data_IF_233497343300
#
_entry.id   IF_233497343300
#
_cell.length_a   1.000
_cell.length_b   1.000
_cell.length_c   1.000
_cell.angle_alpha   90.00
_cell.angle_beta   90.00
_cell.angle_gamma   90.00
#
_symmetry.space_group_name_H-M   'P 1'
#
loop_
_entity.id
_entity.type
_entity.pdbx_description
1 polymer ?
#
# COMPACT_ATOMS: atom_id res chain seq x y z
N UNK A 1 9.27 21.63 -29.61
CA UNK A 1 8.82 20.59 -29.56
C UNK A 1 10.17 19.82 -28.38
N UNK A 2 9.71 18.95 -27.80
CA UNK A 2 10.64 18.33 -26.81
C UNK A 2 11.40 17.42 -27.20
N UNK A 3 12.83 17.82 -27.00
CA UNK A 3 13.59 16.89 -28.27
C UNK A 3 13.98 15.47 -27.33
N UNK A 4 14.43 14.58 -28.35
CA UNK A 4 13.79 12.98 -27.30
C UNK A 4 15.64 12.72 -27.64
N UNK A 5 16.10 11.35 -27.09
CA UNK A 5 17.22 10.75 -27.43
C UNK A 5 17.03 9.64 -27.61
N UNK A 6 17.67 9.79 -28.72
CA UNK A 6 17.41 7.82 -29.62
C UNK A 6 18.78 6.72 -29.01
N UNK A 7 18.88 5.67 -28.59
CA UNK A 7 19.85 4.98 -28.10
C UNK A 7 19.70 3.93 -28.76
N UNK A 8 20.55 3.47 -30.32
CA UNK A 8 19.88 2.32 -30.84
C UNK A 8 21.24 1.08 -30.34
N UNK A 9 20.59 0.08 -29.84
CA UNK A 9 21.64 -0.67 -29.38
C UNK A 9 21.59 -2.15 -30.15
N UNK A 10 22.81 -2.25 -30.80
CA UNK A 10 23.21 -3.24 -32.01
C UNK A 10 24.10 -4.71 -31.31
N UNK A 11 22.98 -5.84 -31.66
CA UNK A 11 23.39 -7.28 -30.93
C UNK A 11 24.97 -7.79 -31.15
N UNK A 12 25.50 -7.54 -32.55
CA UNK A 12 26.43 -7.40 -33.16
C UNK A 12 27.23 -6.35 -34.24
N UNK A 13 28.12 -6.21 -34.54
CA UNK A 13 29.19 -4.97 -35.50
C UNK A 13 28.27 -5.30 -36.71
N UNK A 14 28.05 -6.41 -37.51
CA UNK A 14 27.67 -6.61 -38.59
C UNK A 14 26.31 -5.46 -39.30
N UNK A 15 25.86 -5.05 -38.09
CA UNK A 15 24.49 -4.21 -37.66
C UNK A 15 25.15 -2.55 -37.86
N UNK A 16 26.07 -2.29 -37.54
CA UNK A 16 26.01 -0.70 -36.99
C UNK A 16 26.45 -0.07 -38.57
N UNK A 17 26.42 -0.64 -39.62
CA UNK A 17 26.32 0.07 -41.26
C UNK A 17 24.99 0.42 -41.18
N UNK A 18 24.07 -0.86 -40.77
CA UNK A 18 22.23 0.01 -41.08
C UNK A 18 22.29 0.53 -40.18
N UNK A 19 22.82 0.26 -38.57
CA UNK A 19 21.95 1.26 -37.32
C UNK A 19 22.76 3.06 -37.96
N UNK A 20 24.05 3.50 -38.38
CA UNK A 20 24.37 4.53 -39.21
C UNK A 20 23.23 5.08 -39.81
N UNK A 21 22.65 4.17 -40.91
CA UNK A 21 22.06 3.96 -41.93
C UNK A 21 20.38 4.91 -41.42
N UNK A 22 19.91 4.19 -40.48
CA UNK A 22 18.71 5.00 -39.26
C UNK A 22 19.56 6.03 -38.45
N UNK A 23 20.44 6.44 -38.47
CA UNK A 23 20.40 7.35 -37.36
C UNK A 23 20.91 8.49 -38.08
N UNK A 24 21.20 8.42 -39.51
CA UNK A 24 21.00 9.66 -41.00
C UNK A 24 19.69 9.90 -41.17
N UNK A 25 19.30 8.91 -41.47
CA UNK A 25 17.44 9.02 -41.37
C UNK A 25 16.79 9.43 -40.75
N UNK A 26 16.91 9.37 -39.59
CA UNK A 26 16.63 9.67 -38.43
C UNK A 26 17.06 11.47 -38.33
N UNK A 27 17.91 11.67 -38.01
CA UNK A 27 18.46 13.35 -37.84
C UNK A 27 18.75 13.59 -39.13
N UNK A 28 18.35 13.26 -40.35
CA UNK A 28 17.95 13.94 -41.69
C UNK A 28 16.65 14.62 -42.19
N UNK A 29 15.39 13.84 -41.68
CA UNK A 29 13.81 13.64 -41.78
C UNK A 29 13.47 14.07 -40.24
N UNK A 30 13.76 13.67 -39.14
CA UNK A 30 13.19 14.33 -37.73
C UNK A 30 13.72 14.58 -37.23
N UNK A 31 13.23 15.60 -36.09
CA UNK A 31 13.81 16.10 -34.64
C UNK A 31 14.10 15.65 -33.40
N UNK A 32 15.16 14.97 -33.95
CA UNK A 32 15.65 14.19 -32.81
C UNK A 32 16.75 15.16 -32.31
N UNK A 33 17.26 15.03 -30.62
CA UNK A 33 18.01 15.77 -30.34
C UNK A 33 19.18 15.34 -30.15
N UNK A 34 19.41 13.97 -29.81
CA UNK A 34 21.12 13.25 -29.95
C UNK A 34 20.52 11.88 -30.45
N UNK A 35 21.38 11.09 -31.10
CA UNK A 35 21.21 9.98 -31.12
C UNK A 35 22.74 9.14 -31.28
N UNK A 36 22.69 8.21 -30.39
CA UNK A 36 23.78 6.95 -29.77
C UNK A 36 23.63 6.12 -30.27
N UNK A 37 24.74 5.62 -30.75
CA UNK A 37 24.58 3.93 -31.14
C UNK A 37 25.89 3.32 -30.65
N UNK A 38 25.49 1.77 -29.41
CA UNK A 38 25.74 1.15 -28.86
C UNK A 38 25.75 -0.35 -28.91
N UNK A 39 26.97 -1.27 -29.19
CA UNK A 39 26.84 -2.35 -28.78
C UNK A 39 26.32 -3.29 -27.65
N UNK A 40 25.46 -3.72 -27.78
CA UNK A 40 24.54 -4.52 -26.64
C UNK A 40 25.33 -5.36 -25.84
N UNK A 41 26.57 -5.37 -25.61
CA UNK A 41 27.50 -5.95 -24.88
C UNK A 41 28.06 -4.91 -23.56
N UNK A 42 27.39 -3.92 -23.78
CA UNK A 42 27.77 -3.15 -22.57
C UNK A 42 27.17 -3.67 -21.27
N UNK A 43 27.40 -3.43 -20.25
CA UNK A 43 26.57 -3.55 -18.89
C UNK A 43 25.60 -2.01 -18.81
N UNK A 44 24.19 -2.59 -18.35
CA UNK A 44 23.03 -2.24 -18.41
C UNK A 44 22.86 -0.55 -17.29
N UNK A 45 23.36 -0.89 -15.76
CA UNK A 45 23.59 0.16 -14.83
C UNK A 45 24.41 1.27 -15.15
N UNK A 46 25.89 1.31 -16.29
CA UNK A 46 26.59 2.10 -16.83
C UNK A 46 25.09 2.81 -17.68
N UNK A 47 24.70 2.32 -18.72
CA UNK A 47 24.11 2.72 -19.80
C UNK A 47 22.70 3.41 -18.81
N UNK A 48 22.42 3.05 -17.85
CA UNK A 48 21.30 3.79 -16.83
C UNK A 48 21.47 5.35 -16.10
N UNK A 49 22.90 4.83 -15.55
CA UNK A 49 23.33 5.94 -14.86
C UNK A 49 23.57 7.23 -14.81
N UNK A 50 23.36 7.19 -16.46
CA UNK A 50 23.81 8.76 -17.22
C UNK A 50 23.11 9.33 -17.62
N UNK A 51 21.77 8.86 -17.50
CA UNK A 51 20.74 9.39 -18.72
C UNK A 51 19.54 10.97 -17.68
N UNK A 52 20.35 11.80 -18.50
CA UNK A 52 19.59 13.40 -18.22
C UNK A 52 18.20 13.29 -18.41
N UNK A 53 17.35 14.27 -17.74
CA UNK A 53 16.12 14.94 -17.60
C UNK A 53 15.15 14.50 -18.81
N UNK A 54 16.11 14.89 -20.19
CA UNK A 54 15.24 14.76 -21.24
C UNK A 54 15.30 13.17 -21.70
N UNK A 55 13.70 12.91 -21.95
CA UNK A 55 13.06 11.59 -22.53
C UNK A 55 14.10 10.82 -23.27
N UNK A 56 14.46 9.61 -23.41
CA UNK A 56 15.04 8.63 -24.11
C UNK A 56 14.24 7.46 -24.59
N UNK A 57 14.58 7.12 -25.45
CA UNK A 57 14.23 5.80 -26.49
C UNK A 57 15.14 5.04 -26.44
N UNK A 58 15.41 3.38 -26.12
CA UNK A 58 16.18 2.53 -26.74
C UNK A 58 15.27 1.78 -27.54
N UNK A 59 16.22 1.29 -29.00
CA UNK A 59 15.95 0.30 -30.36
C UNK A 59 16.51 -0.41 -30.16
N UNK A 60 16.31 -1.95 -30.45
CA UNK A 60 16.99 -2.88 -30.41
C UNK A 60 16.84 -3.60 -31.58
N UNK A 61 17.82 -3.63 -32.38
CA UNK A 61 17.58 -4.56 -33.33
C UNK A 61 17.92 -5.77 -33.51
N UNK A 62 16.67 -6.75 -33.47
CA UNK A 62 16.52 -8.45 -33.80
C UNK A 62 17.28 -8.88 -34.55
N UNK A 63 18.16 -10.30 -34.22
CA UNK A 63 18.63 -11.03 -35.18
C UNK A 63 19.01 -12.16 -34.35
N UNK A 64 19.75 -12.37 -32.96
CA UNK A 64 19.52 -13.74 -32.68
C UNK A 64 19.38 -13.84 -31.13
N UNK A 65 18.79 -13.93 -30.43
CA UNK A 65 18.68 -13.70 -28.99
C UNK A 65 19.38 -12.01 -28.18
N UNK A 66 18.62 -11.40 -27.29
CA UNK A 66 19.48 -10.72 -26.30
C UNK A 66 18.49 -10.45 -24.81
N UNK A 67 18.99 -11.39 -23.82
CA UNK A 67 18.14 -11.17 -22.98
C UNK A 67 18.95 -9.99 -22.50
N UNK A 68 19.66 -9.02 -22.92
CA UNK A 68 19.48 -7.48 -22.97
C UNK A 68 18.03 -6.75 -23.47
N UNK A 69 17.60 -7.19 -24.23
CA UNK A 69 17.05 -6.41 -25.22
C UNK A 69 15.38 -6.23 -24.10
N UNK A 70 15.50 -8.01 -23.96
CA UNK A 70 14.43 -8.22 -22.51
C UNK A 70 14.50 -7.59 -21.30
N UNK A 71 15.73 -7.27 -20.83
CA UNK A 71 16.26 -6.39 -19.67
C UNK A 71 15.88 -5.01 -19.50
N UNK A 72 16.06 -5.16 -20.53
CA UNK A 72 15.79 -3.23 -20.79
C UNK A 72 14.47 -2.96 -20.65
N UNK A 73 14.24 -4.00 -21.47
CA UNK A 73 12.47 -4.14 -21.70
C UNK A 73 11.98 -3.84 -20.37
N UNK A 74 12.64 -4.60 -19.36
CA UNK A 74 12.04 -4.95 -18.12
C UNK A 74 12.74 -3.87 -16.60
N UNK A 75 13.66 -3.05 -17.59
CA UNK A 75 14.76 -2.16 -16.13
C UNK A 75 14.42 -0.79 -16.42
N UNK A 76 14.41 -0.87 -17.83
CA UNK A 76 14.23 0.75 -18.09
C UNK A 76 13.16 1.70 -18.04
N UNK A 77 13.38 2.64 -17.35
CA UNK A 77 12.09 3.87 -17.19
C UNK A 77 11.66 3.91 -18.39
N UNK A 78 12.43 3.90 -19.85
CA UNK A 78 12.10 4.65 -21.14
C UNK A 78 11.43 4.06 -21.94
N UNK A 79 10.93 4.20 -22.96
CA UNK A 79 10.21 3.73 -24.17
C UNK A 79 11.62 2.73 -24.87
N UNK A 80 11.34 1.53 -24.97
CA UNK A 80 12.20 0.47 -25.52
C UNK A 80 11.29 -0.23 -26.91
N UNK A 81 11.89 -0.02 -27.91
CA UNK A 81 11.13 -0.33 -28.99
C UNK A 81 12.03 -1.46 -30.09
N UNK A 82 11.63 -2.17 -29.80
CA UNK A 82 12.29 -3.69 -30.84
C UNK A 82 11.99 -3.66 -32.55
N UNK A 83 13.08 -3.73 -33.31
CA UNK A 83 12.91 -3.82 -34.90
C UNK A 83 13.55 -4.46 -35.07
N UNK A 84 13.35 -5.07 -36.48
CA UNK A 84 13.85 -6.29 -36.88
C UNK A 84 15.22 -5.83 -37.67
N UNK A 85 16.23 -6.07 -37.60
CA UNK A 85 17.44 -5.82 -38.08
C UNK A 85 17.57 -5.72 -39.51
N UNK A 86 16.52 -6.68 -40.02
CA UNK A 86 16.81 -7.03 -41.81
C UNK A 86 15.63 -5.78 -42.47
N UNK A 87 14.95 -5.36 -41.69
CA UNK A 87 14.26 -4.49 -42.62
C UNK A 87 15.08 -2.70 -42.80
N UNK A 88 14.29 -2.67 -44.11
CA UNK A 88 14.81 -1.21 -44.71
C UNK A 88 15.35 -0.01 -43.89
N UNK A 89 16.29 0.88 -43.75
CA UNK A 89 16.71 1.61 -42.64
C UNK A 89 15.53 2.83 -42.89
N UNK A 90 15.28 3.10 -44.02
CA UNK A 90 13.55 3.98 -43.58
C UNK A 90 12.66 3.70 -42.80
N UNK A 91 12.09 2.38 -43.26
CA UNK A 91 11.17 1.79 -42.05
C UNK A 91 11.02 1.37 -40.41
N UNK A 92 12.44 1.16 -40.38
CA UNK A 92 13.14 1.30 -39.13
C UNK A 92 13.17 3.24 -38.70
N UNK A 93 13.47 3.62 -39.10
CA UNK A 93 13.38 5.71 -38.82
C UNK A 93 12.55 5.75 -38.76
N UNK A 94 11.51 5.24 -39.59
CA UNK A 94 10.00 5.98 -39.74
C UNK A 94 9.24 5.48 -38.31
N UNK A 95 9.21 3.90 -38.08
CA UNK A 95 8.61 3.51 -36.82
C UNK A 95 9.31 3.97 -35.20
N UNK A 96 10.97 4.02 -35.33
CA UNK A 96 11.53 5.02 -34.03
C UNK A 96 11.21 6.61 -34.23
N UNK A 97 10.80 7.31 -35.61
CA UNK A 97 9.82 8.29 -35.17
C UNK A 97 8.80 8.65 -35.11
N UNK A 98 8.11 7.87 -35.02
CA UNK A 98 6.71 7.87 -34.73
C UNK A 98 6.78 7.67 -33.48
N UNK A 99 7.59 6.71 -32.61
CA UNK A 99 7.98 6.26 -31.51
C UNK A 99 8.30 7.83 -30.64
N UNK A 100 8.98 8.55 -31.42
CA UNK A 100 9.51 9.66 -31.01
C UNK A 100 8.45 10.70 -31.33
N UNK A 101 7.86 10.60 -32.30
CA UNK A 101 6.59 11.85 -32.30
C UNK A 101 5.60 11.00 -31.59
N UNK A 102 5.86 11.06 -30.35
CA UNK A 102 4.35 11.18 -29.18
C UNK A 102 4.30 12.65 -29.44
N UNK A 103 2.98 13.10 -30.05
CA UNK A 103 2.64 14.03 -30.54
C UNK A 103 0.97 14.40 -29.66
N UNK A 104 0.96 13.07 -28.94
CA UNK A 104 -0.35 13.32 -27.98
C UNK A 104 -0.25 13.29 -27.01
N UNK A 105 -0.15 13.91 -26.17
CA UNK A 105 -0.36 13.77 -24.59
C UNK A 105 -0.91 12.85 -24.15
N UNK A 106 -1.82 12.06 -24.46
CA UNK A 106 -2.35 11.00 -24.64
C UNK A 106 -1.39 9.75 -24.68
N UNK A 107 -0.59 9.55 -25.68
CA UNK A 107 0.53 8.50 -25.53
C UNK A 107 1.60 8.68 -24.85
N UNK A 108 2.12 9.93 -24.07
CA UNK A 108 3.04 9.77 -23.23
C UNK A 108 2.26 9.81 -22.08
N UNK A 109 1.41 9.90 -21.69
CA UNK A 109 0.57 9.70 -20.42
C UNK A 109 0.77 7.69 -20.15
N UNK A 110 -0.13 7.66 -21.50
CA UNK A 110 -0.28 5.85 -21.60
C UNK A 110 0.80 4.77 -21.99
N UNK A 111 2.06 5.43 -22.14
CA UNK A 111 3.39 5.08 -21.90
C UNK A 111 4.16 4.60 -20.39
N UNK A 112 3.86 6.15 -19.90
CA UNK A 112 4.45 6.45 -19.07
C UNK A 112 3.69 5.45 -17.65
N UNK A 113 2.12 5.33 -18.01
CA UNK A 113 1.29 4.58 -17.65
C UNK A 113 1.59 3.42 -17.41
N UNK A 114 2.03 2.67 -18.56
CA UNK A 114 2.21 1.13 -18.73
C UNK A 114 3.65 0.60 -18.63
N UNK A 115 4.51 1.45 -18.34
CA UNK A 115 6.21 1.68 -17.98
C UNK A 115 5.73 1.41 -16.09
N UNK A 116 5.15 2.12 -15.32
CA UNK A 116 4.69 2.18 -14.24
C UNK A 116 4.09 1.20 -13.80
N UNK A 117 2.62 0.36 -14.64
CA UNK A 117 1.99 -1.19 -14.09
C UNK A 117 2.90 -1.70 -14.57
N UNK A 118 3.52 -2.13 -15.30
CA UNK A 118 4.87 -3.06 -15.39
C UNK A 118 5.47 -2.96 -13.64
N UNK A 119 6.96 -1.97 -13.61
CA UNK A 119 7.37 -2.00 -12.33
C UNK A 119 6.20 -2.02 -11.36
N UNK A 120 5.11 -1.81 -11.42
CA UNK A 120 4.44 -1.84 -10.21
C UNK A 120 3.99 -4.09 -10.06
N UNK A 121 3.99 -4.38 -10.73
CA UNK A 121 3.84 -5.73 -11.69
C UNK A 121 4.74 -6.41 -11.00
N UNK A 122 5.78 -5.80 -11.04
CA UNK A 122 7.31 -6.73 -10.92
C UNK A 122 7.64 -6.44 -9.28
N UNK A 123 7.45 -5.62 -8.91
CA UNK A 123 7.43 -5.39 -7.52
C UNK A 123 6.19 -6.34 -7.16
N UNK A 124 5.32 -6.13 -7.04
CA UNK A 124 3.99 -7.38 -6.50
C UNK A 124 4.73 -8.82 -6.71
N UNK A 125 4.81 -9.35 -8.22
CA UNK A 125 5.64 -10.66 -7.90
C UNK A 125 6.33 -11.05 -6.85
N UNK A 126 7.63 -10.45 -7.13
CA UNK A 126 8.98 -9.99 -6.74
C UNK A 126 8.43 -9.81 -5.01
N UNK A 127 8.07 -9.81 -4.01
CA UNK A 127 7.64 -9.77 -2.97
C UNK A 127 6.32 -10.87 -2.37
N UNK A 128 5.70 -11.35 -3.47
CA UNK A 128 4.76 -12.55 -3.37
C UNK A 128 6.06 -13.78 -3.46
N UNK A 129 6.82 -13.72 -4.50
CA UNK A 129 7.87 -14.93 -4.21
C UNK A 129 8.31 -14.61 -3.43
N UNK A 130 8.94 -14.00 -2.96
CA UNK A 130 10.11 -13.94 -1.54
C UNK A 130 8.90 -14.37 -0.41
N UNK A 131 8.08 -13.72 -0.12
CA UNK A 131 7.13 -14.15 1.03
C UNK A 131 6.43 -15.82 0.51
N UNK A 132 6.36 -16.00 -0.49
CA UNK A 132 6.34 -17.74 -0.96
C UNK A 132 7.44 -18.87 -0.46
N UNK A 133 8.60 -18.12 0.32
CA UNK A 133 9.59 -18.67 -0.29
C UNK A 133 9.81 -20.07 1.39
N UNK A 134 10.09 -21.16 0.74
CA UNK A 134 10.59 -22.17 2.02
C UNK A 134 11.12 -21.43 3.13
N UNK A 135 11.87 -20.37 3.32
CA UNK A 135 12.35 -19.64 4.01
C UNK A 135 11.58 -19.21 5.07
N UNK A 136 10.03 -18.48 4.62
CA UNK A 136 9.43 -17.90 5.28
C UNK A 136 8.28 -18.70 5.75
N UNK A 137 8.34 -19.52 4.86
CA UNK A 137 6.84 -20.72 5.45
C UNK A 137 7.37 -21.40 6.55
N UNK A 138 8.68 -21.50 6.33
CA UNK A 138 9.48 -22.42 7.55
C UNK A 138 9.09 -21.85 8.78
N UNK A 139 9.70 -20.31 8.87
CA UNK A 139 9.66 -19.69 10.34
C UNK A 139 8.18 -18.90 10.57
N UNK A 140 7.07 -18.90 9.70
CA UNK A 140 5.92 -18.31 10.03
C UNK A 140 5.02 -20.23 10.76
N UNK A 141 5.27 -21.14 10.07
CA UNK A 141 4.82 -22.11 10.39
C UNK A 141 5.53 -22.60 11.67
N UNK A 142 7.14 -22.61 12.04
CA UNK A 142 7.72 -23.16 13.44
C UNK A 142 6.58 -21.61 14.93
N UNK A 143 6.67 -20.42 14.10
CA UNK A 143 6.50 -19.52 15.09
C UNK A 143 4.59 -20.00 15.36
N UNK A 144 3.84 -20.73 14.70
CA UNK A 144 2.77 -20.88 14.68
C UNK A 144 2.54 -22.21 15.96
N UNK A 145 3.44 -23.50 15.26
CA UNK A 145 3.44 -24.54 15.99
C UNK A 145 3.69 -24.50 17.70
N UNK A 146 5.24 -23.65 17.80
CA UNK A 146 5.97 -23.19 18.66
C UNK A 146 4.72 -22.28 19.96
N UNK A 147 3.39 -21.96 19.64
CA UNK A 147 2.91 -21.14 20.59
C UNK A 147 3.71 -19.93 20.56
N UNK A 148 4.30 -19.43 19.91
CA UNK A 148 5.44 -17.97 20.16
C UNK A 148 5.04 -16.77 19.74
N UNK A 149 3.25 -16.79 19.41
CA UNK A 149 2.49 -15.76 19.61
C UNK A 149 1.88 -15.09 20.27
N UNK A 150 2.46 -13.07 20.79
CA UNK A 150 2.30 -12.48 21.43
C UNK A 150 0.36 -12.43 21.76
N UNK A 151 0.22 -12.67 22.68
CA UNK A 151 -1.65 -12.74 23.05
C UNK A 151 -1.91 -11.61 24.14
N UNK A 152 -0.93 -11.16 24.47
CA UNK A 152 -0.77 -10.05 26.19
C UNK A 152 -0.90 -10.46 27.14
N UNK A 153 -1.25 -11.74 27.30
CA UNK A 153 -1.63 -12.18 29.08
C UNK A 153 -0.43 -13.08 29.43
N UNK A 154 0.49 -13.30 28.91
CA UNK A 154 1.61 -13.64 29.75
C UNK A 154 2.77 -12.83 30.29
N UNK A 155 2.45 -11.47 29.70
CA UNK A 155 2.95 -10.00 30.00
C UNK A 155 3.70 -9.93 31.60
N UNK A 156 2.55 -10.34 32.43
CA UNK A 156 2.51 -10.00 33.90
C UNK A 156 2.67 -8.30 34.40
N UNK A 157 1.85 -8.08 33.24
CA UNK A 157 1.76 -6.18 33.19
C UNK A 157 0.27 -5.97 33.55
N UNK A 158 -0.36 -5.43 34.27
CA UNK A 158 -1.66 -4.67 34.29
C UNK A 158 -2.55 -3.95 33.14
N UNK A 159 -3.06 -4.58 32.49
CA UNK A 159 -3.34 -3.68 30.99
C UNK A 159 -4.88 -4.19 31.12
N UNK A 160 -5.35 -2.87 30.13
CA UNK A 160 -6.68 -2.83 29.76
C UNK A 160 -6.95 -3.36 28.05
N UNK A 161 -7.14 -4.12 28.33
CA UNK A 161 -7.29 -5.47 27.14
C UNK A 161 -8.42 -4.84 26.07
N UNK A 162 -7.66 -4.83 24.54
CA UNK A 162 -8.55 -4.38 23.50
C UNK A 162 -8.41 -5.54 22.40
N UNK A 163 -9.37 -5.31 21.35
CA UNK A 163 -9.75 -6.34 19.88
C UNK A 163 -8.58 -6.72 19.95
N UNK A 164 -7.43 -5.52 19.48
CA UNK A 164 -6.10 -6.00 19.10
C UNK A 164 -4.72 -5.86 19.41
N UNK A 165 -5.03 -4.56 20.44
CA UNK A 165 -4.17 -3.94 21.25
C UNK A 165 -4.46 -4.33 23.10
N UNK A 166 -3.39 -4.08 23.72
CA UNK A 166 -3.35 -4.06 25.35
C UNK A 166 -2.62 -2.76 26.00
N UNK A 167 -3.54 -2.16 26.47
CA UNK A 167 -2.76 -0.71 26.84
C UNK A 167 -2.36 -1.29 28.42
N UNK A 168 -0.94 -0.35 28.40
CA UNK A 168 -0.69 -0.73 30.33
C UNK A 168 -0.29 1.08 30.12
N UNK A 169 -0.58 1.47 31.37
CA UNK A 169 -0.10 2.83 32.07
C UNK A 169 1.01 2.57 32.64
N UNK A 170 2.08 3.78 32.19
CA UNK A 170 3.49 3.86 33.03
C UNK A 170 3.31 4.88 33.54
N UNK A 171 2.85 6.54 33.72
CA UNK A 171 3.04 7.49 34.54
C UNK A 171 2.04 8.20 33.96
N UNK A 172 1.79 9.15 34.42
CA UNK A 172 0.38 9.88 34.10
C UNK A 172 0.69 10.85 32.77
N UNK A 173 1.70 10.55 32.16
CA UNK A 173 1.84 11.36 30.74
C UNK A 173 2.01 10.13 29.66
N UNK A 174 2.46 9.09 29.84
CA UNK A 174 2.32 7.97 28.62
C UNK A 174 1.90 6.61 29.09
N UNK A 175 1.76 6.01 28.18
CA UNK A 175 1.00 4.57 28.30
C UNK A 175 1.60 3.82 26.87
N UNK A 176 1.94 2.29 27.03
CA UNK A 176 2.55 1.39 26.23
C UNK A 176 1.22 0.83 25.73
N UNK A 177 1.73 0.58 24.47
CA UNK A 177 0.48 0.12 23.34
C UNK A 177 0.96 -1.17 23.02
N UNK A 178 0.42 -2.04 23.14
CA UNK A 178 0.93 -3.59 23.42
C UNK A 178 0.37 -4.01 21.94
N UNK A 179 0.51 -4.24 20.42
CA UNK A 179 0.38 -4.77 19.43
C UNK A 179 0.42 -6.14 19.35
N UNK A 180 -1.10 -6.73 19.80
CA UNK A 180 -0.85 -8.40 19.94
C UNK A 180 -0.97 -9.29 18.30
N UNK A 181 -1.03 -10.61 18.56
CA UNK A 181 -1.33 -11.44 17.24
C UNK A 181 -2.66 -12.22 16.93
N UNK A 182 -3.72 -11.11 18.05
CA UNK A 182 -4.80 -11.51 18.00
C UNK A 182 -5.47 -11.08 16.44
N UNK A 183 -6.32 -11.60 15.98
CA UNK A 183 -6.95 -11.53 14.76
C UNK A 183 -8.67 -11.51 14.95
N UNK A 184 -9.33 -10.37 15.05
CA UNK A 184 -10.58 -10.18 15.37
C UNK A 184 -11.69 -9.84 13.90
N UNK A 185 -12.80 -10.08 13.90
CA UNK A 185 -13.99 -10.07 13.02
C UNK A 185 -15.24 -10.33 13.81
N UNK A 186 -16.29 -10.06 13.33
CA UNK A 186 -17.79 -10.11 13.79
C UNK A 186 -17.74 -9.93 15.76
N UNK A 187 -17.05 -9.22 16.10
CA UNK A 187 -17.28 -8.79 16.92
C UNK A 187 -16.34 -9.62 18.15
N UNK A 188 -15.61 -10.65 17.39
CA UNK A 188 -14.99 -11.87 18.16
C UNK A 188 -13.57 -11.92 17.76
N UNK A 189 -12.28 -12.53 18.22
CA UNK A 189 -11.14 -13.23 18.12
C UNK A 189 -11.81 -14.18 17.90
N UNK A 190 -10.93 -14.51 16.29
CA UNK A 190 -10.92 -15.82 15.43
C UNK A 190 -9.30 -16.27 15.37
N UNK A 191 -8.94 -15.87 15.60
CA UNK A 191 -7.11 -16.35 15.79
C UNK A 191 -6.05 -15.69 16.36
N UNK A 192 -4.87 -16.38 16.54
CA UNK A 192 -3.83 -15.63 16.65
C UNK A 192 -3.00 -16.22 15.46
N UNK A 193 -2.57 -15.10 15.04
CA UNK A 193 -1.95 -14.75 13.21
C UNK A 193 -0.04 -14.66 13.81
N UNK A 194 0.42 -15.19 13.52
CA UNK A 194 1.76 -14.95 14.18
C UNK A 194 2.78 -13.78 13.18
N UNK A 195 3.30 -13.28 13.65
CA UNK A 195 3.73 -11.52 13.42
C UNK A 195 2.94 -10.65 13.39
N UNK A 196 1.51 -10.84 13.25
CA UNK A 196 1.06 -9.78 12.49
C UNK A 196 1.27 -8.20 13.85
N UNK A 197 0.83 -8.96 15.23
CA UNK A 197 0.81 -7.43 15.98
C UNK A 197 2.19 -7.00 15.60
N UNK A 198 3.41 -7.34 15.41
CA UNK A 198 5.08 -6.77 15.03
C UNK A 198 4.37 -6.17 13.61
N UNK A 199 4.15 -6.51 13.04
CA UNK A 199 3.49 -6.18 10.98
C UNK A 199 2.81 -4.70 12.03
N UNK A 200 1.67 -4.90 12.59
CA UNK A 200 0.58 -3.47 12.14
C UNK A 200 1.49 -2.73 13.20
N UNK A 201 2.37 -2.86 13.98
CA UNK A 201 2.92 -1.62 14.80
C UNK A 201 4.11 -1.22 13.89
N UNK A 202 5.21 -2.31 13.57
CA UNK A 202 6.14 -1.57 12.30
C UNK A 202 5.48 -0.56 11.36
N UNK A 203 4.36 -1.08 11.03
CA UNK A 203 3.51 -0.15 9.60
C UNK A 203 3.42 0.95 10.18
N UNK A 204 2.58 0.73 11.53
CA UNK A 204 2.28 2.02 12.22
C UNK A 204 3.51 3.52 12.18
N UNK A 205 4.15 2.43 12.90
CA UNK A 205 5.85 3.74 12.97
C UNK A 205 6.33 3.91 11.87
N UNK A 206 6.25 3.13 10.63
CA UNK A 206 6.51 3.95 9.39
C UNK A 206 5.99 5.39 8.93
N UNK A 207 4.45 4.67 9.18
CA UNK A 207 3.31 6.14 8.59
C UNK A 207 3.68 6.77 9.37
N UNK A 208 3.55 6.93 11.09
CA UNK A 208 3.99 8.18 11.44
C UNK A 208 4.89 9.01 11.53
N UNK A 209 6.06 8.44 11.06
CA UNK A 209 7.68 8.97 10.82
C UNK A 209 7.59 9.78 9.42
N UNK A 210 6.61 8.79 8.43
CA UNK A 210 6.44 9.92 6.70
C UNK A 210 5.44 10.55 7.23
N UNK A 211 4.42 10.48 8.07
CA UNK A 211 3.20 11.70 8.36
C UNK A 211 3.49 12.77 9.09
N UNK A 212 4.80 12.95 9.53
CA UNK A 212 4.93 13.96 10.86
C UNK A 212 4.97 15.45 10.37
N UNK A 213 5.27 15.75 9.01
CA UNK A 213 5.36 17.09 9.04
C UNK A 213 4.10 17.19 8.28
N UNK A 214 3.14 16.68 8.42
CA UNK A 214 1.26 16.72 8.29
C UNK A 214 0.90 16.85 9.34
N UNK A 215 1.00 16.20 10.49
CA UNK A 215 0.51 16.62 11.59
C UNK A 215 1.06 16.07 12.80
N UNK A 216 1.41 16.38 13.81
CA UNK A 216 1.84 15.39 15.22
C UNK A 216 1.26 14.45 15.57
N UNK A 217 1.96 13.45 16.26
CA UNK A 217 1.60 12.34 16.42
C UNK A 217 2.07 11.92 17.89
N UNK A 218 1.06 10.69 18.51
CA UNK A 218 1.53 10.60 19.71
C UNK A 218 2.69 9.71 20.27
N UNK A 219 3.76 9.18 19.39
CA UNK A 219 4.61 8.38 19.61
C UNK A 219 5.61 9.27 20.03
N UNK A 220 6.43 8.35 21.27
CA UNK A 220 7.05 8.71 21.77
C UNK A 220 8.68 7.71 21.70
N UNK A 221 8.26 6.85 21.59
CA UNK A 221 9.58 5.40 21.21
C UNK A 221 8.64 4.23 20.68
N UNK A 222 9.64 3.48 19.97
CA UNK A 222 9.22 1.67 19.29
C UNK A 222 10.35 1.70 20.24
N UNK A 223 9.99 0.25 21.58
CA UNK A 223 11.53 -0.01 22.26
C UNK A 223 10.99 -1.62 21.59
N UNK A 224 10.39 -2.31 21.31
CA UNK A 224 10.02 -3.31 21.21
C UNK A 224 9.25 -3.26 19.72
N UNK A 225 9.37 -4.68 18.44
CA UNK A 225 8.53 -4.82 17.24
C UNK A 225 6.95 -4.71 17.66
N UNK A 226 6.54 -5.06 18.81
CA UNK A 226 5.00 -5.23 19.61
C UNK A 226 4.41 -4.38 20.50
N UNK A 227 5.33 -3.25 20.67
CA UNK A 227 5.68 -2.30 21.42
C UNK A 227 5.60 -0.99 20.74
N UNK A 228 4.67 -0.04 20.99
CA UNK A 228 4.64 1.53 21.05
C UNK A 228 4.55 2.15 22.41
N UNK A 229 4.85 3.48 23.01
CA UNK A 229 5.03 4.61 24.15
C UNK A 229 4.99 5.22 23.54
N UNK A 230 3.57 5.73 23.74
CA UNK A 230 2.81 6.89 23.40
C UNK A 230 2.53 7.86 24.24
N UNK A 231 2.00 9.09 23.99
CA UNK A 231 1.39 10.24 24.96
C UNK A 231 -0.03 9.86 25.22
N UNK A 232 -0.40 10.18 26.35
CA UNK A 232 -1.50 10.11 26.74
C UNK A 232 -2.45 11.05 26.23
N UNK A 233 -3.62 11.00 25.42
CA UNK A 233 -4.30 11.46 24.47
C UNK A 233 -5.76 11.40 25.38
N UNK A 234 -6.71 12.48 24.98
CA UNK A 234 -8.00 12.30 24.88
C UNK A 234 -8.47 12.15 23.41
N UNK A 235 -8.88 11.13 23.34
CA UNK A 235 -9.38 10.61 21.62
C UNK A 235 -10.84 11.36 21.40
N UNK A 236 -10.82 11.79 20.17
CA UNK A 236 -12.15 12.79 19.89
C UNK A 236 -13.17 11.36 19.11
N UNK A 237 -14.05 11.18 19.91
CA UNK A 237 -15.49 10.61 19.42
C UNK A 237 -16.30 10.27 18.23
N UNK A 238 -14.92 10.29 17.63
CA UNK A 238 -14.60 10.18 16.03
C UNK A 238 -14.12 9.59 15.39
N UNK A 239 -14.25 8.41 14.16
CA UNK A 239 -13.44 7.85 13.09
C UNK A 239 -13.61 8.07 11.84
N UNK A 240 -12.14 9.35 11.15
CA UNK A 240 -12.07 9.80 10.39
C UNK A 240 -12.14 8.86 9.17
N UNK A 241 -12.47 8.47 8.31
CA UNK A 241 -12.88 7.30 7.49
C UNK A 241 -12.45 7.95 6.24
N UNK A 242 -11.48 7.83 5.51
CA UNK A 242 -10.95 8.88 3.78
C UNK A 242 -11.18 7.50 2.85
N UNK A 243 -12.24 7.59 2.22
CA UNK A 243 -12.76 6.73 0.71
C UNK A 243 -11.89 6.88 -0.91
N UNK A 244 -11.17 6.36 -1.29
CA UNK A 244 -11.02 6.80 -2.91
C UNK A 244 -11.65 5.97 -3.78
N UNK A 245 -13.10 4.48 -3.25
CA UNK A 245 -13.30 3.48 -4.04
C UNK A 245 -14.59 3.66 -3.62
N UNK A 246 -15.33 3.17 -4.45
CA UNK A 246 -16.98 2.43 -3.70
C UNK A 246 -16.77 1.13 -3.12
N UNK A 247 -16.47 0.98 -2.45
CA UNK A 247 -16.32 -0.69 -1.72
C UNK A 247 -16.59 -0.95 -0.41
N UNK A 248 -16.43 -2.27 -0.16
CA UNK A 248 -17.02 -2.71 1.43
C UNK A 248 -17.96 -3.26 1.35
N UNK A 249 -18.21 -4.21 2.56
CA UNK A 249 -19.68 -5.11 2.70
C UNK A 249 -20.34 -4.56 3.86
N UNK A 250 -19.91 -3.91 4.83
CA UNK A 250 -20.69 -3.21 6.48
C UNK A 250 -21.02 -2.61 6.00
N UNK A 251 -22.47 -2.64 7.39
CA UNK A 251 -23.66 -1.68 7.22
C UNK A 251 -22.90 0.26 7.14
N UNK A 252 -21.63 0.17 7.51
CA UNK A 252 -21.27 1.76 7.67
C UNK A 252 -20.38 1.89 6.39
N UNK A 253 -20.08 0.72 5.43
CA UNK A 253 -19.88 1.11 3.66
C UNK A 253 -20.48 1.67 3.19
N UNK A 254 -19.52 2.23 1.84
CA UNK A 254 -20.37 4.03 1.06
C UNK A 254 -21.00 2.53 0.17
N UNK A 255 -20.26 1.26 -0.12
CA UNK A 255 -21.33 0.38 -1.59
C UNK A 255 -22.13 -0.07 -0.47
N UNK A 256 -22.33 -0.21 0.37
CA UNK A 256 -23.49 -1.24 0.88
C UNK A 256 -24.81 -0.01 1.29
N UNK A 257 -24.80 0.55 1.64
CA UNK A 257 -25.38 2.13 1.62
C UNK A 257 -26.01 2.64 0.34
N UNK A 258 -24.80 2.74 -0.61
CA UNK A 258 -25.15 3.25 -1.92
C UNK A 258 -25.84 1.87 -2.64
N UNK A 259 -25.56 0.03 -2.69
CA UNK A 259 -26.71 -0.31 -2.55
C UNK A 259 -28.33 -0.79 -2.48
N UNK A 260 -28.03 0.13 -1.06
CA UNK A 260 -29.26 0.04 -0.64
C UNK A 260 -30.40 0.75 -0.87
N UNK A 261 -29.75 2.09 -2.17
CA UNK A 261 -30.39 3.61 -2.45
C UNK A 261 -30.32 4.52 -1.73
N UNK A 262 -28.76 4.66 -0.70
CA UNK A 262 -28.07 6.27 -0.21
C UNK A 262 -28.09 6.56 -1.16
N UNK A 263 -28.19 7.59 -1.69
CA UNK A 263 -27.37 9.06 -2.38
C UNK A 263 -26.58 10.02 -2.36
N UNK A 264 -27.05 10.07 -0.77
CA UNK A 264 -26.64 11.56 0.06
C UNK A 264 -25.68 10.40 0.98
N UNK A 265 -24.43 10.29 1.26
CA UNK A 265 -23.61 9.34 1.94
C UNK A 265 -22.50 10.31 2.87
N UNK A 266 -22.68 10.51 4.30
CA UNK A 266 -22.21 11.59 5.05
C UNK A 266 -21.83 13.07 4.45
N UNK A 267 -23.22 13.44 4.29
CA UNK A 267 -23.14 14.93 3.22
C UNK A 267 -22.67 15.12 1.57
N UNK A 268 -22.59 13.49 1.04
CA UNK A 268 -21.84 13.49 -0.50
C UNK A 268 -22.71 12.96 -1.10
N UNK A 269 -23.28 14.23 -1.94
CA UNK A 269 -24.03 13.34 -2.81
C UNK A 269 -23.57 12.45 -3.99
N UNK A 270 -24.05 11.37 -4.08
CA UNK A 270 -23.40 10.55 -5.15
C UNK A 270 -23.94 9.96 -6.29
N UNK A 271 -23.49 10.29 -7.55
CA UNK A 271 -23.89 10.08 -8.60
C UNK A 271 -24.94 8.77 -8.87
N UNK A 272 -25.36 9.12 -9.95
CA UNK A 272 -26.46 7.54 -10.25
C UNK A 272 -25.56 6.33 -10.81
N UNK A 273 -25.97 5.01 -11.14
CA UNK A 273 -25.14 4.13 -11.75
C UNK A 273 -23.53 3.74 -11.50
N UNK A 274 -23.12 4.59 -9.85
CA UNK A 274 -21.96 3.68 -9.31
C UNK A 274 -21.74 2.32 -9.26
N UNK A 275 -20.56 1.60 -9.81
CA UNK A 275 -20.48 0.19 -9.73
C UNK A 275 -19.62 -0.27 -8.45
N UNK A 276 -19.82 -1.08 -7.87
CA UNK A 276 -18.76 -1.92 -7.01
C UNK A 276 -17.75 -1.54 -7.13
N UNK A 277 -16.42 -1.50 -6.45
CA UNK A 277 -15.16 -0.98 -6.71
C UNK A 277 -14.80 0.13 -7.85
N UNK A 278 -15.69 0.81 -8.19
CA UNK A 278 -14.72 1.72 -8.98
C UNK A 278 -13.88 2.87 -8.10
N UNK A 279 -13.26 3.74 -8.72
CA UNK A 279 -12.76 4.90 -7.94
C UNK A 279 -13.64 5.66 -8.19
N UNK A 280 -13.48 6.64 -6.82
CA UNK A 280 -14.36 8.10 -6.96
C UNK A 280 -13.36 9.18 -7.40
N UNK A 281 -14.07 10.04 -7.70
CA UNK A 281 -13.78 11.03 -8.73
C UNK A 281 -12.38 11.72 -7.35
N UNK A 282 -12.96 12.06 -6.44
CA UNK A 282 -11.80 12.92 -5.43
C UNK A 282 -12.15 11.74 -4.31
N UNK A 283 -11.24 11.92 -3.05
CA UNK A 283 -10.66 11.22 -1.57
C UNK A 283 -11.94 12.39 -1.13
N UNK A 284 -12.80 11.49 -0.56
CA UNK A 284 -13.77 11.44 0.52
C UNK A 284 -14.15 11.56 1.82
N UNK A 285 -14.09 12.46 2.59
CA UNK A 285 -14.47 11.86 4.07
C UNK A 285 -15.88 11.61 4.47
N UNK A 286 -15.75 10.31 4.68
CA UNK A 286 -17.10 9.03 5.28
C UNK A 286 -17.46 8.67 7.15
N UNK A 287 -17.08 10.06 7.82
CA UNK A 287 -16.76 9.94 9.09
C UNK A 287 -17.84 9.23 9.80
N UNK A 288 -17.64 8.02 10.94
CA UNK A 288 -18.36 7.44 11.91
C UNK A 288 -18.30 7.82 13.35
N UNK A 289 -19.47 8.05 13.95
CA UNK A 289 -19.65 8.24 15.53
C UNK A 289 -18.65 6.91 16.27
N UNK A 290 -18.61 7.02 17.13
CA UNK A 290 -17.35 5.64 18.20
C UNK A 290 -18.88 5.91 18.73
N UNK A 291 -19.99 5.08 18.96
CA UNK A 291 -21.10 5.10 19.87
C UNK A 291 -21.10 3.36 21.11
N UNK A 292 -21.40 3.11 22.15
CA UNK A 292 -21.04 2.55 22.85
C UNK A 292 -22.09 1.06 22.12
N UNK A 293 -23.50 0.74 21.28
CA UNK A 293 -23.67 0.24 20.57
C UNK A 293 -23.14 -0.14 19.17
N UNK A 294 -23.37 1.27 18.21
CA UNK A 294 -23.25 0.71 16.61
C UNK A 294 -22.31 1.95 16.40
N UNK A 295 -21.39 2.09 15.99
CA UNK A 295 -21.00 3.13 15.03
C UNK A 295 -21.69 3.36 14.06
N UNK A 296 -21.89 5.00 13.59
CA UNK A 296 -23.07 5.18 12.18
C UNK A 296 -22.21 5.98 11.25
N UNK A 297 -23.10 6.31 10.46
CA UNK A 297 -21.79 7.16 9.32
C UNK A 297 -22.83 8.48 9.78
N UNK A 298 -21.76 9.41 9.74
CA UNK A 298 -22.22 10.91 10.18
C UNK A 298 -21.59 12.12 9.36
N UNK A 299 -22.17 12.89 8.65
CA UNK A 299 -21.57 14.48 8.08
C UNK A 299 -20.81 15.19 8.54
N UNK A 300 -19.64 15.36 8.27
CA UNK A 300 -19.13 16.55 8.74
C UNK A 300 -20.06 18.05 9.14
N UNK A 301 -20.93 17.97 8.76
CA UNK A 301 -22.10 19.18 9.25
C UNK A 301 -22.79 18.80 10.62
N UNK A 302 -23.19 17.30 10.95
CA UNK A 302 -23.98 16.89 11.89
C UNK A 302 -23.17 16.63 12.91
N UNK A 303 -21.35 16.57 12.80
CA UNK A 303 -20.72 16.31 13.50
C UNK A 303 -20.44 17.34 14.72
N UNK A 304 -21.02 18.67 13.98
CA UNK A 304 -21.27 20.18 14.95
C UNK A 304 -22.29 20.16 15.31
N UNK A 305 -23.27 20.26 14.72
CA UNK A 305 -24.70 20.43 15.26
C UNK A 305 -24.94 19.26 16.41
N UNK A 306 -24.56 18.24 16.32
CA UNK A 306 -24.46 17.25 17.45
C UNK A 306 -23.55 17.36 18.31
N UNK A 307 -22.27 18.79 18.49
CA UNK A 307 -21.70 18.89 19.36
C UNK A 307 -20.60 17.41 19.46
N UNK A 308 -20.21 16.49 18.42
CA UNK A 308 -19.16 15.80 18.76
C UNK A 308 -17.78 16.48 18.54
N UNK A 309 -17.73 17.48 17.76
CA UNK A 309 -16.86 18.08 17.61
C UNK A 309 -16.81 19.46 17.82
N UNK A 310 -16.08 20.59 17.89
CA UNK A 310 -15.81 21.78 17.50
C UNK A 310 -15.85 22.16 16.12
N UNK A 311 -16.16 23.10 15.81
CA UNK A 311 -15.68 23.35 13.91
C UNK A 311 -14.59 23.26 13.97
N UNK A 312 -13.41 23.75 14.63
CA UNK A 312 -11.97 24.25 14.50
C UNK A 312 -11.55 23.05 14.50
N UNK A 313 -11.55 21.99 15.70
CA UNK A 313 -11.40 20.95 15.75
C UNK A 313 -11.42 19.98 14.51
N UNK A 314 -12.43 19.96 14.23
CA UNK A 314 -13.27 19.29 13.47
C UNK A 314 -12.42 19.68 12.04
N UNK A 315 -12.27 20.82 11.56
CA UNK A 315 -11.37 21.23 10.48
C UNK A 315 -9.56 20.89 10.27
N UNK A 316 -9.03 20.91 11.29
CA UNK A 316 -7.75 20.55 11.67
C UNK A 316 -7.84 18.96 11.22
N UNK A 317 -8.36 18.06 11.66
CA UNK A 317 -8.70 17.01 12.14
C UNK A 317 -9.04 16.35 10.58
N UNK A 318 -10.31 16.92 9.88
CA UNK A 318 -10.43 16.67 8.37
C UNK A 318 -9.40 16.79 7.37
N UNK A 319 -8.70 17.83 7.56
CA UNK A 319 -7.67 18.20 6.75
C UNK A 319 -6.45 17.61 7.02
N UNK A 320 -5.91 17.34 7.80
CA UNK A 320 -5.10 16.21 8.40
C UNK A 320 -5.08 14.63 7.69
N UNK A 321 -6.48 14.35 8.09
CA UNK A 321 -6.75 13.14 7.47
C UNK A 321 -6.85 12.97 5.71
N UNK A 322 -7.21 14.04 4.70
CA UNK A 322 -6.86 14.10 3.80
C UNK A 322 -5.73 14.14 3.36
N UNK A 323 -5.06 14.99 3.80
CA UNK A 323 -3.18 14.40 3.41
C UNK A 323 -2.45 13.72 3.78
N UNK A 324 -2.96 13.37 4.71
CA UNK A 324 -2.05 12.11 5.16
C UNK A 324 -2.87 10.54 4.30
N UNK A 325 -4.25 10.70 3.84
CA UNK A 325 -4.86 9.81 3.10
C UNK A 325 -4.11 9.81 1.40
N UNK A 326 -3.91 11.46 1.11
CA UNK A 326 -3.10 11.55 -0.41
C UNK A 326 -1.99 11.05 -0.23
N UNK A 327 -0.61 11.43 0.70
CA UNK A 327 0.50 10.47 0.91
C UNK A 327 0.41 9.60 0.97
N UNK A 328 0.01 8.74 1.49
CA UNK A 328 -0.53 7.24 1.79
C UNK A 328 -0.48 6.55 0.32
N UNK A 329 -1.73 7.09 -0.32
CA UNK A 329 -2.17 6.59 -1.69
C UNK A 329 -0.51 6.83 -2.85
N UNK A 330 0.19 8.04 -2.93
CA UNK A 330 1.15 8.12 -3.40
C UNK A 330 2.47 7.21 -3.19
N UNK A 331 2.93 6.78 -1.95
CA UNK A 331 3.41 6.23 -1.46
C UNK A 331 3.45 4.44 -2.01
N UNK A 332 2.29 4.05 -1.70
CA UNK A 332 1.34 2.47 -1.77
C UNK A 332 1.43 2.39 -3.35
N UNK A 333 1.63 3.63 -4.51
CA UNK A 333 1.03 3.81 -5.79
C UNK A 333 2.80 2.90 -6.20
N UNK A 334 3.66 4.19 -5.23
CA UNK A 334 5.00 3.63 -6.06
C UNK A 334 5.32 2.01 -5.36
N UNK A 335 5.11 1.54 -4.81
CA UNK A 335 5.49 -0.07 -4.50
C UNK A 335 4.15 -0.94 -4.91
N UNK A 336 3.25 -0.47 -6.04
CA UNK A 336 1.95 -1.52 -6.61
C UNK A 336 1.38 -1.35 -5.89
N UNK A 337 1.00 -0.57 -4.78
CA UNK A 337 -0.18 -0.90 -3.96
C UNK A 337 -1.55 0.19 -4.67
N UNK A 338 -2.87 -0.23 -4.30
CA UNK A 338 -3.83 0.76 -4.23
C UNK A 338 -4.16 0.77 -2.62
N UNK A 339 -4.10 2.06 -1.82
CA UNK A 339 -4.50 2.08 -0.99
C UNK A 339 -6.11 2.80 -1.39
N UNK A 340 -7.13 2.34 -0.91
CA UNK A 340 -8.42 1.89 -1.18
C UNK A 340 -9.22 2.82 -0.57
N UNK A 341 -9.11 2.72 1.22
CA UNK A 341 -9.88 3.84 2.04
C UNK A 341 -8.67 3.06 3.23
N UNK A 342 -9.48 3.99 4.40
CA UNK A 342 -8.74 3.77 5.55
C UNK A 342 -9.31 4.69 6.69
N UNK A 343 -8.88 4.77 8.32
CA UNK A 343 -9.82 4.83 9.46
C UNK A 343 -8.31 5.71 10.20
N UNK A 344 -8.71 6.69 10.21
CA UNK A 344 -8.01 7.49 11.52
C UNK A 344 -8.47 8.00 12.91
N UNK A 345 -7.63 7.75 13.78
CA UNK A 345 -8.34 8.80 15.05
C UNK A 345 -7.23 9.61 15.70
N UNK A 346 -8.26 10.66 16.17
CA UNK A 346 -6.94 11.93 16.54
C UNK A 346 -7.59 11.97 18.54
N UNK A 347 -6.42 12.58 18.90
CA UNK A 347 -6.83 12.48 20.07
C UNK A 347 -6.20 14.36 20.58
N UNK A 348 -6.28 15.10 21.58
CA UNK A 348 -5.52 15.99 22.44
C UNK A 348 -4.92 15.29 23.56
N UNK A 349 -3.28 15.73 23.33
CA UNK A 349 -2.65 15.55 24.56
C UNK A 349 -2.88 15.94 25.40
N UNK A 350 -3.27 15.40 26.26
CA UNK A 350 -3.44 15.70 27.61
C UNK A 350 -2.65 16.85 28.77
N UNK A 351 -1.46 16.92 28.17
CA UNK A 351 -0.65 18.23 28.32
C UNK A 351 -0.56 19.52 28.49
N UNK A 352 -0.56 18.91 26.48
CA UNK A 352 -0.83 20.39 26.09
C UNK A 352 -1.73 20.93 25.25
N UNK A 353 -2.51 20.16 25.23
CA UNK A 353 -3.73 20.40 24.44
C UNK A 353 -3.98 20.30 22.59
N UNK A 354 -2.70 19.81 22.03
CA UNK A 354 -2.31 19.87 20.80
C UNK A 354 -3.22 18.45 20.09
N UNK A 355 -3.61 18.59 18.89
CA UNK A 355 -4.35 17.95 18.55
C UNK A 355 -3.33 17.31 17.70
N UNK A 356 -3.52 15.41 18.30
CA UNK A 356 -2.18 14.26 17.26
C UNK A 356 -2.90 13.41 16.81
N UNK A 357 -2.24 13.03 15.92
CA UNK A 357 -2.67 11.62 14.83
C UNK A 357 -2.31 10.40 16.03
N UNK A 358 -3.28 9.46 16.45
CA UNK A 358 -3.54 8.76 17.40
C UNK A 358 -3.52 7.10 16.81
N UNK A 359 -3.90 6.14 17.53
CA UNK A 359 -4.49 4.64 17.20
C UNK A 359 -2.55 3.98 16.36
N UNK A 360 -3.45 3.34 15.17
CA UNK A 360 -2.70 3.09 14.36
C UNK A 360 -2.90 3.61 12.77
N UNK A 361 -1.65 3.68 11.73
CA UNK A 361 -2.08 4.32 10.97
C UNK A 361 -1.35 3.20 9.58
N UNK A 362 -2.63 3.43 8.39
CA UNK A 362 -2.48 2.54 6.90
C UNK A 362 -2.08 0.69 7.07
N UNK A 363 -2.21 0.43 8.37
CA UNK A 363 -2.16 -1.17 8.56
C UNK A 363 -3.29 -1.38 7.68
N UNK A 364 -2.69 -3.02 7.40
CA UNK A 364 -3.95 -3.99 7.30
C UNK A 364 -5.14 -4.14 7.98
N UNK A 365 -5.17 -3.72 9.31
CA UNK A 365 -6.19 -3.91 10.35
C UNK A 365 -7.47 -2.49 9.57
N UNK A 366 -6.74 -1.32 9.70
CA UNK A 366 -7.09 0.16 9.63
C UNK A 366 -7.41 0.37 8.03
N UNK A 367 -6.69 -0.07 7.19
CA UNK A 367 -7.34 -0.04 5.98
C UNK A 367 -7.11 -1.08 4.70
N UNK A 368 -7.83 -0.81 3.69
CA UNK A 368 -8.31 -1.20 2.33
C UNK A 368 -6.46 -1.32 1.41
N UNK A 369 -6.10 -2.69 0.70
CA UNK A 369 -5.07 -2.56 0.12
C UNK A 369 -5.10 -3.43 -1.19
N UNK A 370 -5.56 -3.09 -2.17
CA UNK A 370 -5.31 -3.68 -3.55
C UNK A 370 -4.15 -3.43 -4.45
N UNK A 371 -4.14 -5.15 -4.82
CA UNK A 371 -2.89 -5.17 -5.72
C UNK A 371 -3.04 -4.17 -6.79
N UNK A 372 -2.16 -3.39 -7.40
CA UNK A 372 -2.53 -2.16 -8.25
C UNK A 372 -2.08 -2.92 -9.88
N UNK A 373 -1.54 -4.04 -10.00
CA UNK A 373 -1.44 -4.97 -11.23
C UNK A 373 -2.37 -5.83 -12.31
N UNK A 374 -3.55 -5.92 -11.02
CA UNK A 374 -4.53 -7.03 -11.22
C UNK A 374 -5.79 -6.10 -10.98
N UNK A 375 -6.19 -4.79 -10.79
CA UNK A 375 -7.06 -4.26 -10.37
C UNK A 375 -8.02 -3.80 -11.95
N UNK A 376 -7.68 -3.20 -12.62
CA UNK A 376 -8.66 -2.57 -13.76
C UNK A 376 -8.56 -4.18 -14.67
N UNK A 377 -7.60 -5.41 -14.94
CA UNK A 377 -8.37 -6.61 -15.73
C UNK A 377 -9.75 -7.21 -14.74
N UNK A 378 -9.25 -7.05 -13.53
CA UNK A 378 -10.15 -7.54 -12.62
C UNK A 378 -11.75 -6.77 -12.66
N UNK A 379 -11.46 -5.28 -12.46
CA UNK A 379 -12.89 -4.83 -12.75
C UNK A 379 -13.39 -5.17 -13.76
N UNK A 380 -12.61 -5.04 -15.48
CA UNK A 380 -13.16 -5.18 -16.36
C UNK A 380 -13.73 -6.59 -16.82
N UNK A 381 -13.15 -7.68 -15.92
CA UNK A 381 -13.67 -9.01 -16.16
C UNK A 381 -15.14 -9.03 -14.99
N UNK A 382 -15.46 -8.02 -14.58
CA UNK A 382 -16.50 -8.37 -13.14
C UNK A 382 -16.33 -8.70 -12.17
N UNK A 383 -14.65 -9.10 -11.76
CA UNK A 383 -14.34 -9.65 -10.52
C UNK A 383 -14.00 -8.76 -8.91
N UNK A 384 -14.38 -8.99 -8.19
CA UNK A 384 -13.52 -8.15 -6.94
C UNK A 384 -11.82 -7.66 -7.41
N UNK A 385 -11.81 -7.24 -6.73
CA UNK A 385 -9.94 -6.50 -6.80
C UNK A 385 -9.40 -7.55 -5.32
N UNK A 386 -8.16 -7.93 -6.39
CA UNK A 386 -7.50 -8.58 -5.33
C UNK A 386 -6.83 -7.95 -4.25
N UNK A 387 -7.40 -8.19 -3.29
CA UNK A 387 -7.27 -8.08 -1.29
C UNK A 387 -6.10 -8.21 -0.96
N UNK A 388 -5.11 -8.49 -0.11
CA UNK A 388 -3.89 -8.83 0.65
C UNK A 388 -4.56 -8.93 1.79
N UNK A 389 -5.51 -8.33 2.55
CA UNK A 389 -6.11 -8.24 3.84
C UNK A 389 -6.85 -9.50 4.40
N UNK A 390 -7.19 -9.40 5.64
CA UNK A 390 -8.22 -10.37 6.28
C UNK A 390 -9.64 -10.72 5.73
N UNK A 391 -9.68 -10.37 4.43
CA UNK A 391 -11.58 -10.58 4.00
C UNK A 391 -11.71 -11.82 3.85
N UNK A 392 -10.38 -12.84 3.35
CA UNK A 392 -10.69 -14.10 2.90
C UNK A 392 -10.64 -14.97 4.50
N UNK A 393 -10.22 -14.66 5.48
CA UNK A 393 -10.38 -15.13 6.50
C UNK A 393 -12.15 -14.93 7.36
N UNK A 394 -13.07 -13.82 7.16
CA UNK A 394 -14.25 -13.13 7.31
C UNK A 394 -14.91 -14.42 6.27
N UNK A 395 -14.72 -14.69 4.94
CA UNK A 395 -15.61 -15.16 4.23
C UNK A 395 -15.53 -16.82 3.81
N UNK A 396 -14.41 -17.26 4.94
CA UNK A 396 -14.22 -18.80 5.70
C UNK A 396 -15.67 -18.80 6.41
N UNK A 397 -15.27 -17.92 7.64
CA UNK A 397 -16.26 -18.19 9.02
C UNK A 397 -17.43 -17.71 8.15
N UNK A 398 -17.73 -16.87 7.62
CA UNK A 398 -19.42 -17.20 7.23
C UNK A 398 -19.92 -18.08 6.13
N UNK A 399 -18.89 -18.22 5.52
CA UNK A 399 -19.08 -19.47 4.01
C UNK A 399 -19.47 -21.15 5.18
N UNK A 400 -18.98 -21.11 7.08
CA UNK A 400 -18.69 -22.49 7.82
C UNK A 400 -19.58 -22.11 9.06
N UNK A 401 -20.10 -21.08 9.39
CA UNK A 401 -21.18 -20.47 10.86
C UNK A 401 -21.68 -19.57 10.67
N UNK A 402 -22.84 -19.18 11.45
CA UNK A 402 -23.26 -17.84 11.81
C UNK A 402 -22.52 -17.35 13.07
N UNK A 403 -21.47 -16.39 12.16
CA UNK A 403 -20.44 -16.20 13.48
C UNK A 403 -20.93 -14.85 14.30
N UNK A 404 -22.06 -14.32 14.17
CA UNK A 404 -22.69 -13.23 15.07
C UNK A 404 -23.83 -14.25 15.60
N UNK A 405 -24.19 -15.78 15.53
CA UNK A 405 -25.34 -15.87 16.29
C UNK A 405 -24.66 -17.45 16.91
N UNK A 406 -23.71 -18.10 16.41
CA UNK A 406 -23.28 -19.31 17.38
C UNK A 406 -22.72 -18.86 18.14
N UNK A 407 -22.92 -19.98 19.45
CA UNK A 407 -22.50 -19.49 20.79
C UNK A 407 -20.79 -20.08 20.14
N UNK A 408 -20.40 -21.57 19.70
CA UNK A 408 -18.95 -21.92 19.17
C UNK A 408 -19.21 -21.61 17.57
N UNK A 409 -17.82 -20.77 17.85
CA UNK A 409 -17.25 -20.87 15.72
C UNK A 409 -16.14 -22.29 15.58
N UNK A 410 -16.39 -22.44 14.63
CA UNK A 410 -14.69 -23.30 14.58
C UNK A 410 -13.49 -23.01 14.29
N UNK A 411 -12.31 -23.46 14.55
CA UNK A 411 -11.10 -23.04 14.78
C UNK A 411 -10.69 -22.36 13.03
N UNK A 412 -10.21 -21.49 13.02
CA UNK A 412 -9.70 -20.84 11.58
C UNK A 412 -8.56 -21.96 10.92
N UNK A 413 -9.19 -22.69 10.17
CA UNK A 413 -7.77 -23.71 9.24
C UNK A 413 -6.11 -23.13 9.61
N UNK A 414 -5.35 -24.42 10.00
CA UNK A 414 -4.19 -23.68 10.15
C UNK A 414 -3.30 -23.10 8.48
N UNK A 415 -3.65 -23.93 7.50
CA UNK A 415 -3.26 -23.03 6.27
C UNK A 415 -3.70 -21.16 6.11
N UNK A 416 -5.23 -21.37 6.88
CA UNK A 416 -5.73 -19.92 6.56
C UNK A 416 -4.46 -18.58 7.01
N UNK A 417 -4.78 -19.24 8.27
CA UNK A 417 -3.80 -18.49 9.49
C UNK A 417 -2.47 -18.14 9.12
N UNK A 418 -1.86 -19.28 8.40
CA UNK A 418 -0.17 -18.94 7.64
C UNK A 418 -0.30 -18.42 6.56
N UNK A 419 -0.97 -18.60 5.80
CA UNK A 419 -1.59 -17.33 4.23
C UNK A 419 -2.11 -15.92 5.09
N UNK A 420 -2.60 -15.85 6.17
CA UNK A 420 -2.84 -14.59 6.72
C UNK A 420 -1.28 -13.75 7.54
N UNK A 421 -0.54 -14.64 7.83
CA UNK A 421 0.66 -14.24 8.46
C UNK A 421 1.25 -13.96 6.97
N UNK A 422 1.19 -14.62 6.22
CA UNK A 422 2.27 -14.09 5.11
C UNK A 422 2.09 -12.74 4.23
N UNK A 423 0.57 -12.90 4.36
CA UNK A 423 0.04 -11.34 3.65
C UNK A 423 0.41 -10.40 4.33
N UNK A 424 0.34 -10.77 5.44
CA UNK A 424 0.56 -8.88 6.14
C UNK A 424 2.06 -8.84 6.57
N UNK A 425 2.95 -9.97 6.63
CA UNK A 425 3.79 -9.97 6.27
C UNK A 425 4.62 -9.32 4.71
N UNK A 426 3.67 -9.84 3.54
CA UNK A 426 3.88 -9.19 1.98
C UNK A 426 3.85 -7.63 2.44
N UNK A 427 2.73 -7.30 2.67
CA UNK A 427 2.35 -5.99 2.33
C UNK A 427 2.79 -5.02 3.62
N UNK A 428 3.52 -5.67 4.70
CA UNK A 428 4.87 -4.94 5.37
C UNK A 428 5.80 -4.46 4.13
N UNK A 429 6.39 -5.26 4.11
CA UNK A 429 7.58 -5.46 3.03
C UNK A 429 7.53 -4.64 1.40
N UNK A 430 5.74 -4.47 1.06
CA UNK A 430 5.75 -3.74 -0.06
C UNK A 430 5.15 -2.24 0.21
N UNK A 431 4.91 -2.16 1.76
CA UNK A 431 4.61 -0.49 2.06
C UNK A 431 5.85 0.42 2.51
N UNK A 432 6.52 -1.07 3.15
CA UNK A 432 7.99 0.09 4.00
C UNK A 432 8.91 0.04 3.21
N UNK A 433 9.28 -1.05 1.86
CA UNK A 433 10.17 -1.50 1.50
C UNK A 433 11.20 -2.14 2.38
N UNK A 434 11.00 -2.53 3.37
CA UNK A 434 12.34 -3.19 3.99
C UNK A 434 11.47 -4.43 4.28
N UNK A 435 12.81 -5.53 4.05
CA UNK A 435 12.54 -7.05 4.54
C UNK A 435 12.14 -7.23 5.81
N UNK A 436 11.00 -7.96 6.19
CA UNK A 436 10.59 -7.99 7.92
C UNK A 436 11.58 -9.22 8.37
N UNK A 437 11.96 -8.55 9.71
CA UNK A 437 12.82 -8.98 10.78
C UNK A 437 12.10 -9.90 11.28
N UNK A 438 12.51 -11.12 11.52
CA UNK A 438 11.62 -12.48 12.47
C UNK A 438 12.63 -12.66 13.41
N UNK A 439 13.66 -11.98 13.36
CA UNK A 439 14.05 -11.50 15.23
C UNK A 439 13.65 -10.90 15.93
N UNK A 440 12.56 -11.21 16.81
CA UNK A 440 11.66 -10.42 17.43
C UNK A 440 11.88 -10.38 18.95
N UNK A 441 12.66 -11.03 19.57
CA UNK A 441 12.88 -11.35 20.72
C UNK A 441 12.28 -13.03 21.11
N UNK A 442 12.31 -13.47 22.29
CA UNK A 442 12.32 -14.67 22.96
C UNK A 442 10.50 -14.65 23.72
N UNK A 443 9.61 -14.26 23.10
CA UNK A 443 8.50 -13.54 23.57
C UNK A 443 8.09 -12.84 24.28
N UNK A 444 6.53 -13.03 25.27
CA UNK A 444 6.31 -12.08 25.87
C UNK A 444 6.69 -11.16 27.15
N UNK A 445 8.28 -12.17 27.74
CA UNK A 445 8.77 -11.59 28.86
C UNK A 445 9.95 -10.31 28.60
N UNK A 446 10.17 -10.05 27.14
CA UNK A 446 10.96 -9.28 26.76
C UNK A 446 10.17 -7.81 26.56
N UNK A 447 9.15 -8.25 26.08
CA UNK A 447 8.06 -6.94 25.84
C UNK A 447 7.81 -6.25 27.43
N UNK A 448 7.52 -7.04 28.28
CA UNK A 448 7.33 -6.57 29.85
C UNK A 448 8.67 -5.87 30.47
N UNK A 449 9.68 -6.42 29.61
CA UNK A 449 10.84 -5.93 30.21
C UNK A 449 11.29 -4.57 29.33
N UNK A 450 10.93 -4.32 28.12
CA UNK A 450 11.18 -3.08 27.27
C UNK A 450 10.25 -1.76 27.75
N UNK A 451 9.31 -2.61 28.29
CA UNK A 451 8.05 -1.35 28.48
C UNK A 451 9.09 -0.74 30.37
N UNK A 452 9.50 -1.94 31.21
CA UNK A 452 9.97 -1.40 32.47
C UNK A 452 11.27 -0.87 32.12
N UNK A 453 11.91 -0.52 30.70
CA UNK A 453 13.06 0.22 30.83
C UNK A 453 12.57 1.53 30.14
N UNK A 454 11.83 1.69 29.93
CA UNK A 454 11.30 2.85 29.82
C UNK A 454 11.99 4.64 30.87
N UNK A 455 12.06 5.32 30.26
CA UNK A 455 12.45 6.39 31.49
C UNK A 455 12.88 6.16 32.62
N UNK A 456 14.20 4.92 33.15
CA UNK A 456 15.04 4.43 33.57
C UNK A 456 16.55 4.88 33.01
#
# INVERSE_FOLDING_TARGET
MSACKVFLSIPSEDLLSSAETVAESLSSKYSVADITIRSAKAPLDRLLANLSETPVVFVFFSGSSSAVSQMLAEESPYPVVEVDGSLEAADIAWTVAKVCSLESTSVRTQVHQAAMERRQAKLVADAQLQTKSLKYQKIISTSFDGSLQITGEKTGLESKRGKVRDRVEIDDKSLALITTDRQSGFDRQLALVPFKGAVLNLTSAFWFEKTKDIIPNHILSIPHPYVTIAKKCEPFPIEFVVRSYMTGSTSTSIWKNYQNGVRNYCGHELPEGMKKNQKLEKNILTPTTKEEEHDRPISMKEIVDEKWMTQADLDVCAAAALKVFALGQKIAAEHGLILVDTKYEFGRDLNTGEILLIDEVHTPDSSRYWLANSYADRIEAGMEPENIDKEFLRLWFRDHCDPYKDEVIPDAPRDLVLELSRRYITLFEMITWQQFNFSIGKGEEDIADAIKSYGK
#
